data_IF_601014684215
#
_entry.id   IF_601014684215
#
_cell.length_a   1.000
_cell.length_b   1.000
_cell.length_c   1.000
_cell.angle_alpha   90.00
_cell.angle_beta   90.00
_cell.angle_gamma   90.00
#
_symmetry.space_group_name_H-M   'P 1'
#
loop_
_entity.id
_entity.type
_entity.pdbx_description
1 polymer ?
#
# COMPACT_ATOMS: atom_id res chain seq x y z
N UNK A 1 12.05 2.43 2.73
CA UNK A 1 11.38 3.47 1.97
C UNK A 1 11.83 5.49 2.10
N UNK A 2 12.93 5.16 2.26
CA UNK A 2 13.02 6.68 2.60
C UNK A 2 12.67 7.95 1.85
N UNK A 3 12.43 8.78 2.16
CA UNK A 3 11.89 10.15 1.86
C UNK A 3 12.41 11.05 2.74
N UNK A 4 13.17 11.84 1.96
CA UNK A 4 14.37 13.61 2.81
C UNK A 4 14.71 12.41 4.16
N UNK A 5 15.71 11.34 4.20
CA UNK A 5 15.91 10.48 5.29
C UNK A 5 14.82 10.36 6.34
N UNK A 6 13.75 10.63 6.18
CA UNK A 6 12.96 9.66 6.94
C UNK A 6 12.46 8.13 6.54
N UNK A 7 12.55 7.06 7.49
CA UNK A 7 12.16 5.81 7.29
C UNK A 7 10.67 6.08 7.31
N UNK A 8 10.08 5.86 5.72
CA UNK A 8 8.56 6.15 5.61
C UNK A 8 8.18 5.28 5.52
N UNK A 9 8.84 3.89 5.11
CA UNK A 9 8.00 2.85 5.22
C UNK A 9 7.61 1.59 6.71
N UNK A 10 6.65 1.10 6.76
CA UNK A 10 6.44 0.29 8.13
C UNK A 10 7.33 -0.89 8.21
N UNK A 11 8.28 -0.89 9.07
CA UNK A 11 8.69 -2.35 9.45
C UNK A 11 8.66 -3.53 9.46
N UNK A 12 7.29 -3.73 10.33
CA UNK A 12 6.15 -4.87 10.61
C UNK A 12 5.60 -5.39 9.68
N UNK A 13 5.35 -5.16 8.61
CA UNK A 13 4.78 -5.39 7.29
C UNK A 13 4.84 -4.26 6.27
N UNK A 14 5.29 -4.80 5.25
CA UNK A 14 5.52 -4.08 3.64
C UNK A 14 3.98 -3.59 2.68
N UNK A 15 4.71 -2.43 1.97
CA UNK A 15 3.55 -2.58 1.42
C UNK A 15 3.67 -3.29 0.12
N UNK A 16 2.59 -3.54 -0.41
CA UNK A 16 2.09 -4.55 -1.62
C UNK A 16 1.04 -4.67 -2.12
N UNK A 17 0.58 -5.36 -3.52
CA UNK A 17 -0.41 -5.89 -3.50
C UNK A 17 -1.33 -7.12 -2.87
N UNK A 18 -2.55 -6.91 -2.01
CA UNK A 18 -3.35 -7.40 -1.28
C UNK A 18 -2.47 -7.94 -0.06
N UNK A 19 -2.09 -9.17 -0.11
CA UNK A 19 -1.16 -9.81 1.65
C UNK A 19 0.13 -9.73 0.78
N UNK A 20 0.51 -9.65 -0.35
CA UNK A 20 1.76 -10.11 -0.91
C UNK A 20 1.49 -11.12 -1.87
N UNK A 21 2.26 -11.00 -3.71
CA UNK A 21 1.66 -11.99 -4.06
C UNK A 21 2.90 -13.05 -5.08
N UNK A 22 3.87 -13.24 -3.90
CA UNK A 22 4.77 -14.14 -4.46
C UNK A 22 6.05 -14.09 -5.89
N UNK A 23 5.23 -12.45 -6.22
CA UNK A 23 5.72 -12.26 -7.96
C UNK A 23 7.19 -12.53 -8.10
N UNK A 24 7.82 -12.96 -9.47
CA UNK A 24 9.34 -12.61 -9.16
C UNK A 24 9.15 -11.10 -10.12
N UNK A 25 10.49 -10.20 -9.45
CA UNK A 25 10.74 -9.12 -10.22
C UNK A 25 11.88 -9.05 -10.67
N UNK A 26 11.90 -8.27 -12.20
CA UNK A 26 12.94 -7.62 -12.65
C UNK A 26 12.78 -5.89 -12.93
N UNK A 27 14.63 -5.48 -13.29
CA UNK A 27 14.16 -4.13 -12.90
C UNK A 27 14.53 -3.59 -14.81
N UNK A 28 14.48 -2.50 -15.85
CA UNK A 28 15.12 -2.15 -16.20
C UNK A 28 14.70 -0.47 -16.13
N UNK A 29 16.20 0.30 -17.09
CA UNK A 29 16.61 1.32 -17.11
C UNK A 29 16.23 1.86 -18.54
N UNK A 30 15.23 2.63 -19.08
CA UNK A 30 14.64 3.64 -20.20
C UNK A 30 14.73 4.90 -19.68
N UNK A 31 16.19 4.98 -20.36
CA UNK A 31 16.02 6.64 -20.44
C UNK A 31 16.24 7.26 -19.21
N UNK A 32 15.09 8.12 -18.73
CA UNK A 32 14.77 8.73 -17.21
C UNK A 32 14.09 7.86 -15.95
N UNK A 33 13.74 6.81 -16.93
CA UNK A 33 12.80 6.05 -15.88
C UNK A 33 13.22 4.58 -15.75
N UNK A 34 12.90 4.50 -14.54
CA UNK A 34 13.55 2.61 -14.27
C UNK A 34 12.10 2.48 -13.78
N UNK A 35 12.23 1.37 -14.72
CA UNK A 35 10.62 -0.02 -14.65
C UNK A 35 11.16 -0.98 -14.11
N UNK A 36 10.30 -1.79 -12.99
CA UNK A 36 10.54 -2.40 -12.09
C UNK A 36 8.96 -3.04 -12.46
N UNK A 37 9.16 -4.81 -12.57
CA UNK A 37 7.91 -5.62 -13.51
C UNK A 37 7.80 -6.50 -12.28
N UNK A 38 7.05 -6.90 -11.69
CA UNK A 38 6.84 -8.44 -10.84
C UNK A 38 5.85 -9.08 -11.25
N UNK A 39 5.94 -10.08 -12.09
CA UNK A 39 4.78 -10.73 -12.34
C UNK A 39 4.64 -12.55 -12.04
N UNK A 40 3.09 -12.42 -11.95
CA UNK A 40 2.49 -13.96 -11.29
C UNK A 40 1.99 -14.66 -12.91
N UNK A 41 1.63 -15.77 -12.30
CA UNK A 41 0.65 -16.02 -13.52
C UNK A 41 -0.37 -15.48 -14.13
N UNK A 42 -1.25 -14.69 -13.07
CA UNK A 42 -2.80 -13.96 -13.55
C UNK A 42 -2.35 -12.64 -13.73
N UNK A 43 -1.24 -11.86 -12.59
CA UNK A 43 -0.85 -10.22 -12.48
C UNK A 43 0.44 -10.17 -12.85
N UNK A 44 0.19 -9.10 -13.52
CA UNK A 44 1.80 -7.96 -13.32
C UNK A 44 1.44 -7.04 -12.75
N UNK A 45 2.26 -6.59 -11.94
CA UNK A 45 2.17 -5.75 -11.00
C UNK A 45 3.77 -4.68 -11.40
N UNK A 46 3.55 -2.98 -12.15
CA UNK A 46 4.23 -2.80 -12.61
C UNK A 46 4.69 -1.46 -11.89
N UNK A 47 6.36 -0.95 -11.52
CA UNK A 47 6.34 0.31 -10.49
C UNK A 47 7.42 1.11 -11.57
N UNK A 48 7.05 2.53 -11.39
CA UNK A 48 8.22 3.10 -12.53
C UNK A 48 8.31 4.28 -12.02
N UNK A 49 9.59 4.65 -11.83
CA UNK A 49 10.58 6.11 -11.33
C UNK A 49 10.98 6.21 -12.70
N UNK A 50 10.56 8.29 -12.71
CA UNK A 50 10.91 9.07 -13.21
C UNK A 50 12.07 10.06 -12.55
N UNK A 51 13.09 10.42 -13.23
CA UNK A 51 14.48 10.52 -12.54
C UNK A 51 13.98 12.44 -11.72
N UNK A 52 13.79 12.39 -11.26
CA UNK A 52 13.88 14.03 -10.39
C UNK A 52 11.78 14.10 -9.87
N UNK A 53 11.68 13.15 -10.06
CA UNK A 53 9.64 13.03 -9.66
C UNK A 53 9.89 11.92 -8.61
N UNK A 54 9.19 13.10 -7.10
CA UNK A 54 9.31 12.52 -5.96
C UNK A 54 8.04 10.86 -6.24
N UNK A 55 7.47 10.41 -6.94
CA UNK A 55 6.34 9.79 -7.08
C UNK A 55 6.87 8.49 -7.74
N UNK A 56 6.61 7.44 -7.65
CA UNK A 56 6.42 6.10 -7.29
C UNK A 56 5.00 5.75 -8.32
N UNK A 57 4.86 5.78 -9.70
CA UNK A 57 3.69 5.26 -10.58
C UNK A 57 3.55 4.29 -10.69
N UNK A 58 2.45 3.71 -10.56
CA UNK A 58 2.14 2.41 -10.61
C UNK A 58 0.96 1.70 -11.60
N UNK A 59 0.86 0.53 -11.80
CA UNK A 59 0.39 0.02 -12.93
C UNK A 59 -0.10 -1.45 -12.20
N UNK A 60 -1.15 -2.05 -12.41
CA UNK A 60 -1.54 -3.58 -12.39
C UNK A 60 -2.01 -4.03 -13.44
N UNK A 61 -1.98 -4.85 -14.17
CA UNK A 61 -2.32 -5.58 -15.17
C UNK A 61 -2.66 -7.51 -14.58
N UNK A 62 -3.68 -7.58 -14.89
CA UNK A 62 -4.81 -9.12 -14.48
C UNK A 62 -5.52 -9.47 -15.56
N UNK A 63 -5.20 -10.80 -15.56
CA UNK A 63 -5.83 -11.78 -16.17
C UNK A 63 -7.01 -12.34 -15.03
N UNK A 64 -7.14 -12.86 -14.08
CA UNK A 64 -7.96 -12.98 -13.53
C UNK A 64 -7.74 -12.13 -12.04
N UNK A 65 -9.01 -12.19 -11.02
CA UNK A 65 -8.91 -11.72 -9.82
C UNK A 65 -8.21 -12.33 -9.10
N UNK A 66 -7.25 -12.24 -8.31
CA UNK A 66 -6.95 -12.22 -6.68
C UNK A 66 -8.05 -13.40 -6.24
N UNK A 67 -7.26 -14.35 -5.84
CA UNK A 67 -8.06 -15.45 -4.97
C UNK A 67 -8.80 -14.65 -3.48
N UNK A 68 -8.51 -13.48 -2.95
CA UNK A 68 -8.62 -12.96 -2.30
C UNK A 68 -10.09 -12.00 -2.51
N UNK A 69 -10.34 -12.02 -4.02
CA UNK A 69 -11.93 -11.34 -4.23
C UNK A 69 -11.34 -10.05 -4.09
N UNK A 70 -10.55 -9.67 -3.89
CA UNK A 70 -10.46 -7.79 -3.90
C UNK A 70 -9.02 -7.91 -4.99
N UNK A 71 -8.84 -6.74 -5.78
CA UNK A 71 -7.19 -6.34 -6.16
C UNK A 71 -7.27 -4.88 -5.53
N UNK A 72 -6.45 -4.77 -4.27
CA UNK A 72 -5.64 -3.42 -4.15
C UNK A 72 -4.33 -3.85 -4.04
N UNK A 73 -3.60 -1.90 -3.54
CA UNK A 73 -1.94 -1.96 -3.52
C UNK A 73 -2.82 -1.07 -2.20
N UNK A 74 -2.06 -1.78 -0.93
CA UNK A 74 -1.51 -1.11 0.24
C UNK A 74 -0.02 -0.38 0.47
N UNK A 75 -0.37 0.86 0.38
CA UNK A 75 0.97 1.55 1.57
C UNK A 75 1.34 1.65 2.86
N UNK A 76 1.92 0.41 3.16
CA UNK A 76 1.95 0.49 4.45
C UNK A 76 2.97 1.44 5.25
N UNK A 77 2.86 2.53 5.72
CA UNK A 77 3.68 3.51 6.16
C UNK A 77 3.67 3.82 8.00
N UNK A 78 5.28 4.27 7.87
CA UNK A 78 5.80 4.22 9.94
C UNK A 78 4.09 5.48 10.05
N UNK A 79 3.64 4.76 10.84
CA UNK A 79 2.98 6.22 11.51
C UNK A 79 3.68 6.86 12.58
N UNK A 80 4.41 6.69 13.03
CA UNK A 80 5.57 6.80 13.81
C UNK A 80 6.23 8.39 13.42
N UNK A 81 6.72 8.01 11.94
CA UNK A 81 7.46 9.28 11.55
C UNK A 81 6.63 9.65 10.84
N UNK A 82 5.34 9.18 10.13
CA UNK A 82 3.83 10.04 9.31
C UNK A 82 2.69 9.88 9.90
N UNK A 83 2.72 10.73 11.23
CA UNK A 83 1.47 10.80 12.51
C UNK A 83 0.37 10.71 11.30
N UNK A 84 0.18 12.17 10.66
CA UNK A 84 -1.38 12.52 10.03
C UNK A 84 -1.54 11.54 9.26
N UNK A 85 -3.28 11.38 9.25
CA UNK A 85 -4.03 10.27 8.31
C UNK A 85 -5.28 11.34 8.72
N UNK A 86 -6.69 10.99 7.78
CA UNK A 86 -7.80 11.40 7.76
C UNK A 86 -8.91 11.28 9.17
N UNK A 87 -9.12 12.04 9.93
CA UNK A 87 -9.62 11.72 11.29
C UNK A 87 -11.21 10.85 10.98
N UNK A 88 -11.51 10.13 10.09
CA UNK A 88 -12.72 9.41 10.02
C UNK A 88 -12.14 8.30 9.91
N UNK A 89 -10.43 7.98 9.55
CA UNK A 89 -10.04 6.74 9.14
C UNK A 89 -9.61 6.15 10.50
N UNK A 90 -9.34 6.95 11.82
CA UNK A 90 -8.31 6.76 12.47
C UNK A 90 -9.09 5.72 13.69
N UNK A 91 -8.82 5.03 13.23
CA UNK A 91 -9.56 3.73 14.32
C UNK A 91 -7.99 3.69 15.82
N UNK A 92 -7.01 4.17 15.67
CA UNK A 92 -5.99 4.10 16.80
C UNK A 92 -6.94 4.28 18.23
N UNK A 93 -6.90 3.33 19.10
CA UNK A 93 -7.74 3.81 20.44
C UNK A 93 -8.97 3.39 20.43
N UNK A 94 -9.78 3.07 19.61
CA UNK A 94 -11.07 2.17 19.90
C UNK A 94 -11.04 1.16 20.79
N UNK A 95 -12.24 0.86 21.14
CA UNK A 95 -12.34 0.12 22.60
C UNK A 95 -13.00 -1.37 21.36
N UNK A 96 -12.85 -1.96 20.12
CA UNK A 96 -13.35 -2.89 19.47
C UNK A 96 -13.70 -2.05 18.85
N UNK A 97 -14.26 -3.42 17.46
CA UNK A 97 -15.34 -2.98 16.71
C UNK A 97 -16.42 -2.71 16.88
N UNK A 98 -17.75 -2.26 16.18
CA UNK A 98 -18.72 -1.67 16.43
C UNK A 98 -19.63 -2.29 15.45
N UNK A 99 -19.38 -2.48 14.21
CA UNK A 99 -19.87 -3.24 13.55
C UNK A 99 -18.67 -3.92 12.47
N UNK A 100 -19.19 -5.76 12.48
CA UNK A 100 -18.26 -6.97 11.95
C UNK A 100 -16.72 -6.12 12.54
N UNK A 101 -15.37 -6.29 11.70
CA UNK A 101 -14.11 -5.99 11.81
C UNK A 101 -13.60 -5.03 10.70
N UNK A 102 -14.28 -4.04 10.63
CA UNK A 102 -14.37 -2.39 9.94
C UNK A 102 -14.73 -1.14 10.22
N UNK A 103 -15.83 -1.03 11.41
CA UNK A 103 -16.13 0.14 12.06
C UNK A 103 -16.11 -0.13 13.40
N UNK A 104 -15.41 1.08 13.89
CA UNK A 104 -14.99 0.98 15.25
C UNK A 104 -15.39 2.56 15.88
N UNK A 105 -15.66 2.19 17.04
CA UNK A 105 -16.00 3.25 18.41
C UNK A 105 -14.65 4.16 18.71
N UNK A 106 -14.38 5.72 18.53
CA UNK A 106 -13.42 6.23 19.23
C UNK A 106 -13.93 7.51 19.85
N UNK A 107 -13.54 7.25 20.95
CA UNK A 107 -13.69 8.98 21.82
C UNK A 107 -15.89 9.01 21.06
N UNK A 108 -16.97 8.18 21.27
CA UNK A 108 -17.91 8.61 21.06
C UNK A 108 -18.22 8.71 19.64
N UNK A 109 -17.24 8.40 18.66
CA UNK A 109 -17.82 8.69 16.96
C UNK A 109 -17.17 7.68 16.43
N UNK A 110 -18.41 7.32 15.52
CA UNK A 110 -18.21 5.95 14.19
C UNK A 110 -16.63 6.28 13.41
N UNK A 111 -16.04 5.19 13.56
CA UNK A 111 -14.84 5.50 12.41
C UNK A 111 -14.82 4.04 11.74
N UNK A 112 -14.29 4.55 10.26
CA UNK A 112 -13.90 3.01 9.10
C UNK A 112 -12.88 3.21 8.53
N UNK A 113 -12.31 2.45 8.17
CA UNK A 113 -11.21 2.49 7.14
C UNK A 113 -11.94 2.21 5.66
N UNK A 114 -11.77 4.06 4.98
CA UNK A 114 -12.10 4.09 3.47
C UNK A 114 -10.55 3.30 2.72
#
# INVERSE_FOLDING_TARGET
MLFNGIQAQDQSKRSYIASGIGATCTWTKIGNYTKILCVTSTLTQYYVAQYKNPGIHMATCTTAEPSAGELRFIARLNTATLPDRPVISRITGNSGAIEDDDVFLVSGQSRSKC
#
